data_IF_969958827677
#
_entry.id   IF_969958827677
#
_cell.length_a   1.000
_cell.length_b   1.000
_cell.length_c   1.000
_cell.angle_alpha   90.00
_cell.angle_beta   90.00
_cell.angle_gamma   90.00
#
_symmetry.space_group_name_H-M   'P 1'
#
loop_
_entity.id
_entity.type
_entity.pdbx_description
1 polymer ?
#
# COMPACT_ATOMS: atom_id res chain seq x y z
N UNK A 1 53.08 44.94 -2.04
CA UNK A 1 52.69 44.03 -2.89
C UNK A 1 51.57 43.30 -2.50
N UNK A 2 50.40 42.61 -3.38
CA UNK A 2 49.48 41.66 -3.14
C UNK A 2 48.31 42.26 -2.06
N UNK A 3 47.23 42.23 -2.36
CA UNK A 3 45.67 42.26 -1.86
C UNK A 3 44.85 43.01 -2.89
N UNK A 4 44.29 42.85 -3.77
CA UNK A 4 43.21 43.43 -4.46
C UNK A 4 42.88 42.49 -5.67
N UNK A 5 42.78 41.08 -5.89
CA UNK A 5 42.30 40.53 -7.05
C UNK A 5 41.47 39.24 -7.12
N UNK A 6 40.98 39.14 -5.73
CA UNK A 6 39.79 37.81 -5.24
C UNK A 6 38.34 37.91 -5.18
N UNK A 7 37.83 39.33 -5.40
CA UNK A 7 36.36 39.69 -5.09
C UNK A 7 35.82 39.59 -6.24
N UNK A 8 36.25 39.99 -7.61
CA UNK A 8 35.59 39.90 -9.03
C UNK A 8 35.08 38.50 -9.71
N UNK A 9 35.72 37.54 -9.07
CA UNK A 9 35.58 36.27 -9.60
C UNK A 9 34.18 35.29 -9.06
N UNK A 10 34.25 35.39 -7.68
CA UNK A 10 33.01 35.20 -7.26
C UNK A 10 31.04 35.32 -7.32
N UNK A 11 31.14 36.88 -8.08
CA UNK A 11 30.15 37.59 -8.47
C UNK A 11 29.75 36.97 -10.21
N UNK A 12 30.54 36.20 -10.98
CA UNK A 12 30.56 36.29 -12.39
C UNK A 12 29.86 34.25 -12.18
N UNK A 13 30.41 33.47 -11.22
CA UNK A 13 29.68 32.36 -11.08
C UNK A 13 27.98 32.66 -10.05
N UNK A 14 27.73 33.49 -9.40
CA UNK A 14 26.35 33.31 -9.12
C UNK A 14 25.59 33.65 -10.50
N UNK A 15 25.81 34.91 -11.29
CA UNK A 15 25.13 35.27 -12.27
C UNK A 15 24.96 34.00 -13.55
N UNK A 16 25.68 33.03 -13.83
CA UNK A 16 25.49 32.20 -14.54
C UNK A 16 24.42 31.14 -14.51
N UNK A 17 24.05 30.97 -13.01
CA UNK A 17 23.41 29.93 -12.42
C UNK A 17 21.89 30.08 -12.85
N UNK A 18 21.75 31.49 -12.51
CA UNK A 18 20.43 32.24 -12.44
C UNK A 18 19.71 32.01 -13.62
N UNK A 19 21.05 32.60 -15.00
CA UNK A 19 20.28 32.41 -16.35
C UNK A 19 20.29 31.33 -16.63
N UNK A 20 20.83 30.27 -16.05
CA UNK A 20 20.30 28.76 -16.79
C UNK A 20 18.91 28.31 -16.00
N UNK A 21 18.72 28.64 -14.88
CA UNK A 21 17.57 28.54 -14.25
C UNK A 21 16.13 29.43 -15.10
N UNK A 22 16.30 30.02 -15.40
CA UNK A 22 15.39 30.92 -16.22
C UNK A 22 14.77 30.42 -17.54
N UNK A 23 16.18 30.02 -18.58
CA UNK A 23 15.88 29.76 -19.71
C UNK A 23 15.15 28.32 -20.03
N UNK A 24 15.45 27.44 -18.71
CA UNK A 24 14.74 26.32 -18.55
C UNK A 24 13.49 26.22 -18.42
N UNK A 25 13.26 27.26 -17.60
CA UNK A 25 11.56 27.31 -16.75
C UNK A 25 10.81 28.27 -18.25
N UNK A 26 11.55 28.55 -18.77
CA UNK A 26 10.64 29.37 -20.48
C UNK A 26 10.42 28.31 -21.18
N UNK A 27 11.52 27.67 -21.24
CA UNK A 27 11.44 26.47 -22.07
C UNK A 27 10.16 25.77 -21.71
N UNK A 28 10.08 24.97 -20.97
CA UNK A 28 9.01 24.64 -20.38
C UNK A 28 7.76 24.56 -20.48
N UNK A 29 7.47 26.12 -20.20
CA UNK A 29 6.19 27.25 -20.32
C UNK A 29 5.88 27.17 -21.99
N UNK A 30 6.99 27.12 -22.61
CA UNK A 30 6.78 27.11 -24.48
C UNK A 30 5.64 26.16 -24.96
N UNK A 31 6.34 24.64 -24.55
CA UNK A 31 5.80 23.67 -25.07
C UNK A 31 5.78 22.42 -23.73
N UNK A 32 4.39 23.17 -23.59
CA UNK A 32 4.28 22.29 -21.88
C UNK A 32 3.83 20.73 -21.85
N UNK A 33 3.22 20.51 -23.19
CA UNK A 33 2.91 19.41 -23.50
C UNK A 33 3.98 18.15 -24.06
N UNK A 34 4.58 18.57 -24.76
CA UNK A 34 5.68 17.73 -24.84
C UNK A 34 6.72 17.50 -23.68
N UNK A 35 7.28 18.51 -22.73
CA UNK A 35 7.88 18.22 -21.63
C UNK A 35 6.88 17.04 -20.91
N UNK A 36 5.26 17.78 -20.55
CA UNK A 36 4.87 16.28 -19.92
C UNK A 36 4.88 14.90 -20.18
N UNK A 37 4.40 14.96 -21.56
CA UNK A 37 4.83 13.64 -22.50
C UNK A 37 6.15 12.88 -22.01
N UNK A 38 7.52 13.51 -22.26
CA UNK A 38 8.71 12.86 -21.96
C UNK A 38 9.15 12.26 -20.28
N UNK A 39 8.00 13.67 -19.49
CA UNK A 39 8.18 12.93 -18.14
C UNK A 39 7.51 11.84 -17.54
N UNK A 40 6.19 11.91 -18.50
CA UNK A 40 5.26 10.62 -17.95
C UNK A 40 5.90 9.50 -18.70
N UNK A 41 6.40 9.30 -19.83
CA UNK A 41 7.03 8.15 -20.47
C UNK A 41 8.48 7.74 -19.84
N UNK A 42 9.06 8.54 -18.88
CA UNK A 42 10.23 8.68 -18.18
C UNK A 42 9.77 8.40 -16.73
N UNK A 43 8.93 8.35 -16.09
CA UNK A 43 8.06 8.27 -15.05
C UNK A 43 7.22 6.27 -14.96
N UNK A 44 6.67 6.23 -16.28
CA UNK A 44 5.92 4.67 -16.11
C UNK A 44 7.56 4.06 -16.35
N UNK A 45 8.16 4.41 -17.74
CA UNK A 45 9.18 3.55 -17.78
C UNK A 45 10.00 2.63 -16.50
N UNK A 46 10.29 3.62 -15.46
CA UNK A 46 10.96 3.49 -14.43
C UNK A 46 9.91 2.87 -13.64
N UNK A 47 8.62 3.46 -13.42
CA UNK A 47 7.85 2.77 -12.30
C UNK A 47 7.82 1.71 -12.73
N UNK A 48 7.65 0.78 -13.87
CA UNK A 48 7.68 -0.67 -14.73
C UNK A 48 8.58 -1.22 -14.08
N UNK A 49 10.35 -1.00 -14.27
CA UNK A 49 11.42 -1.21 -13.68
C UNK A 49 11.12 -1.59 -12.33
N UNK A 50 11.10 -0.81 -11.62
CA UNK A 50 11.07 -0.80 -10.36
C UNK A 50 9.45 -1.47 -9.74
N UNK A 51 8.62 -1.83 -10.73
CA UNK A 51 7.76 -2.85 -10.35
C UNK A 51 8.27 -4.76 -10.69
N UNK A 52 9.21 -4.70 -11.42
CA UNK A 52 10.23 -5.80 -12.16
C UNK A 52 11.03 -5.96 -11.07
N UNK A 53 11.65 -5.11 -10.48
CA UNK A 53 12.68 -5.18 -9.40
C UNK A 53 13.24 -3.77 -8.77
N UNK A 54 14.07 -4.70 -7.24
CA UNK A 54 13.51 -3.12 -6.21
C UNK A 54 15.05 -2.59 -6.55
N UNK A 55 15.84 -3.05 -6.99
CA UNK A 55 17.74 -2.44 -7.73
C UNK A 55 16.81 -1.36 -8.66
N UNK A 56 15.70 -0.95 -9.49
CA UNK A 56 15.14 -0.05 -10.49
C UNK A 56 15.18 0.98 -9.37
N UNK A 57 14.23 0.87 -8.36
CA UNK A 57 13.33 1.58 -7.02
C UNK A 57 14.59 3.33 -7.66
N UNK A 58 15.84 3.12 -7.05
CA UNK A 58 16.28 4.19 -6.97
C UNK A 58 16.48 5.10 -8.36
N UNK A 59 16.00 4.61 -9.76
CA UNK A 59 16.41 5.11 -10.77
C UNK A 59 14.52 5.76 -10.60
N UNK A 60 13.65 5.30 -10.40
CA UNK A 60 12.29 5.79 -10.37
C UNK A 60 12.45 7.13 -9.29
N UNK A 61 12.70 6.50 -8.37
CA UNK A 61 13.20 7.54 -7.03
C UNK A 61 13.48 9.00 -7.46
N UNK A 62 14.43 9.07 -8.54
CA UNK A 62 15.90 10.07 -9.13
C UNK A 62 14.40 10.95 -10.28
N UNK A 63 13.80 10.13 -11.08
CA UNK A 63 13.11 10.47 -11.98
C UNK A 63 11.54 11.65 -11.48
N UNK A 64 10.76 10.74 -9.99
CA UNK A 64 9.77 11.28 -9.79
C UNK A 64 10.14 12.66 -9.03
N UNK A 65 11.51 12.90 -7.93
CA UNK A 65 12.22 13.78 -7.51
C UNK A 65 12.62 14.79 -8.60
N UNK A 66 13.38 14.61 -10.00
CA UNK A 66 13.54 15.38 -10.64
C UNK A 66 12.32 16.33 -11.45
N UNK A 67 11.02 15.23 -11.71
CA UNK A 67 10.18 15.78 -11.69
C UNK A 67 9.40 17.11 -10.67
N UNK A 68 9.12 16.64 -9.23
CA UNK A 68 8.71 17.37 -8.50
C UNK A 68 9.20 18.68 -8.48
N UNK A 69 10.70 18.56 -8.35
CA UNK A 69 11.88 19.70 -8.77
C UNK A 69 11.53 20.60 -9.59
N UNK A 70 11.18 20.03 -10.64
CA UNK A 70 11.29 20.77 -12.02
C UNK A 70 9.35 21.22 -11.73
N UNK A 71 8.38 21.08 -11.14
CA UNK A 71 7.16 21.53 -10.74
C UNK A 71 6.95 22.64 -10.00
N UNK A 72 8.04 22.68 -8.68
CA UNK A 72 7.73 23.55 -7.88
C UNK A 72 8.77 25.22 -7.98
N UNK A 73 10.36 24.73 -8.58
CA UNK A 73 11.28 25.81 -9.25
C UNK A 73 10.42 26.69 -10.46
N UNK A 74 9.79 25.85 -11.44
CA UNK A 74 9.01 26.21 -12.83
C UNK A 74 7.93 27.08 -12.04
N UNK A 75 7.39 27.13 -10.95
CA UNK A 75 5.93 27.22 -10.39
C UNK A 75 4.65 26.73 -11.22
N UNK A 76 5.18 24.89 -11.99
CA UNK A 76 4.10 24.89 -12.62
C UNK A 76 2.99 24.30 -11.63
N UNK A 77 3.26 23.69 -10.41
CA UNK A 77 1.65 23.86 -9.27
C UNK A 77 1.28 24.74 -8.72
N UNK A 78 1.85 25.72 -8.91
CA UNK A 78 0.82 27.08 -8.86
C UNK A 78 0.19 27.48 -10.30
N UNK A 79 0.19 27.51 -11.30
CA UNK A 79 -0.20 27.97 -12.27
C UNK A 79 -1.18 27.10 -12.94
N UNK A 80 -2.45 27.88 -12.77
CA UNK A 80 -3.97 27.25 -12.59
C UNK A 80 -4.29 26.93 -14.31
N UNK A 81 -3.88 27.48 -15.78
CA UNK A 81 -3.67 26.87 -16.47
C UNK A 81 -2.72 25.52 -16.76
N UNK A 82 -1.37 25.59 -16.11
CA UNK A 82 -0.70 24.23 -16.22
C UNK A 82 -1.18 22.95 -15.61
N UNK A 83 -2.31 23.87 -14.60
CA UNK A 83 -3.17 22.41 -13.28
C UNK A 83 -4.22 21.69 -14.15
N UNK A 84 -5.11 22.91 -15.14
CA UNK A 84 -6.30 22.74 -15.44
C UNK A 84 -5.52 21.87 -16.92
N UNK A 85 -5.07 22.05 -17.49
CA UNK A 85 -4.53 21.35 -19.06
C UNK A 85 -3.83 19.46 -18.29
N UNK A 86 -3.15 19.73 -17.40
CA UNK A 86 -2.24 18.56 -16.53
C UNK A 86 -2.69 18.00 -15.46
N UNK A 87 -3.91 18.13 -15.07
CA UNK A 87 -4.29 17.57 -13.25
C UNK A 87 -3.79 16.30 -12.81
N UNK A 88 -3.81 15.42 -13.41
CA UNK A 88 -3.88 13.99 -12.98
C UNK A 88 -2.17 13.69 -12.57
N UNK A 89 -1.44 14.46 -14.22
CA UNK A 89 0.22 14.58 -13.61
C UNK A 89 0.54 15.31 -12.51
N UNK A 90 -0.23 16.08 -12.06
CA UNK A 90 0.29 17.48 -11.09
C UNK A 90 -0.28 16.74 -9.71
N UNK A 91 -1.21 16.36 -9.49
CA UNK A 91 -1.60 15.50 -8.54
C UNK A 91 -1.17 14.12 -8.04
N UNK A 92 -0.98 13.33 -9.18
CA UNK A 92 -0.23 11.57 -9.29
C UNK A 92 1.04 12.52 -8.43
N UNK A 93 1.63 13.18 -9.03
CA UNK A 93 3.72 13.68 -8.77
C UNK A 93 3.06 13.99 -7.24
N UNK A 94 2.12 14.69 -7.15
CA UNK A 94 2.33 15.46 -5.02
C UNK A 94 1.68 14.45 -4.62
N UNK A 95 1.07 13.65 -4.92
CA UNK A 95 1.19 12.25 -3.86
C UNK A 95 2.02 11.05 -3.37
N UNK A 96 2.00 10.75 -4.36
CA UNK A 96 3.49 9.51 -5.17
C UNK A 96 4.84 10.49 -4.51
N UNK A 97 4.96 11.75 -4.33
CA UNK A 97 6.34 12.58 -3.75
C UNK A 97 6.05 12.31 -1.88
N UNK A 98 4.89 12.11 -1.14
CA UNK A 98 4.44 12.53 -0.20
C UNK A 98 6.13 11.86 0.83
N UNK A 99 5.72 10.37 0.47
CA UNK A 99 7.03 9.36 1.39
C UNK A 99 8.35 9.66 1.16
N UNK A 100 8.35 11.19 0.30
CA UNK A 100 10.09 11.61 -0.12
C UNK A 100 10.17 12.81 1.06
N UNK A 101 8.91 13.16 1.56
CA UNK A 101 9.17 14.15 2.85
C UNK A 101 9.58 13.55 4.03
N UNK A 102 10.17 14.95 5.07
CA UNK A 102 10.96 14.42 6.12
C UNK A 102 9.85 13.99 6.84
N UNK A 103 9.74 13.29 7.80
CA UNK A 103 8.50 13.05 8.54
C UNK A 103 7.38 12.57 8.00
N UNK A 104 6.67 12.26 6.93
CA UNK A 104 6.21 11.47 6.10
C UNK A 104 6.43 10.14 5.59
N UNK A 105 7.08 9.29 6.03
CA UNK A 105 7.31 7.83 5.98
C UNK A 105 6.48 7.02 5.72
N UNK A 106 4.93 7.38 6.08
CA UNK A 106 3.24 6.51 5.43
C UNK A 106 3.07 7.29 4.13
N UNK A 107 3.15 7.98 3.66
CA UNK A 107 3.16 8.76 2.06
C UNK A 107 1.79 9.53 2.36
N UNK A 108 1.25 10.12 3.86
CA UNK A 108 0.22 10.95 4.07
C UNK A 108 0.28 12.18 3.54
N UNK A 109 -0.84 12.89 3.76
CA UNK A 109 -0.79 14.37 3.58
C UNK A 109 -0.55 15.20 4.89
N UNK A 110 -0.23 14.68 5.47
CA UNK A 110 0.30 14.81 7.07
C UNK A 110 1.33 14.29 7.62
N UNK A 111 2.52 15.14 8.97
CA UNK A 111 3.30 14.42 9.04
C UNK A 111 2.73 12.73 10.17
N UNK A 112 3.82 12.06 10.42
CA UNK A 112 3.54 10.52 10.66
C UNK A 112 3.33 10.55 12.19
N UNK A 113 4.15 11.62 12.90
CA UNK A 113 3.59 12.42 14.10
C UNK A 113 1.86 12.84 14.70
N UNK A 114 1.64 14.02 13.69
CA UNK A 114 0.35 13.98 13.58
C UNK A 114 -0.20 13.01 13.35
N UNK A 115 -0.47 12.35 12.63
CA UNK A 115 -1.21 10.83 12.15
C UNK A 115 -1.14 9.73 13.38
N UNK A 116 0.04 9.74 13.58
CA UNK A 116 -0.45 8.98 15.04
C UNK A 116 -1.18 9.44 16.38
N UNK A 117 -0.70 10.49 16.80
CA UNK A 117 -1.42 11.55 17.84
C UNK A 117 -3.09 11.51 17.27
N UNK A 118 -3.35 12.06 15.89
CA UNK A 118 -4.97 12.13 16.04
C UNK A 118 -5.62 10.60 15.87
N UNK A 119 -4.95 9.41 15.22
CA UNK A 119 -5.53 8.12 15.41
C UNK A 119 -5.18 7.47 16.55
N UNK A 120 -4.54 8.11 17.43
CA UNK A 120 -4.24 7.02 18.64
C UNK A 120 -5.17 6.03 20.01
N UNK A 121 -6.29 6.35 19.73
CA UNK A 121 -7.27 5.65 19.74
C UNK A 121 -7.73 4.48 19.02
N UNK A 122 -8.01 4.36 18.14
CA UNK A 122 -8.22 3.78 16.82
C UNK A 122 -7.39 2.60 16.86
N UNK A 123 -5.73 3.19 16.86
CA UNK A 123 -5.16 1.85 16.48
C UNK A 123 -4.12 1.34 17.85
N UNK A 124 -4.78 1.52 18.68
CA UNK A 124 -4.21 1.14 20.49
C UNK A 124 -4.76 -0.23 20.62
N UNK A 125 -3.55 -1.06 21.15
CA UNK A 125 -3.88 -2.59 21.25
C UNK A 125 -4.52 -2.81 22.76
N UNK A 126 -5.43 -3.13 22.36
CA UNK A 126 -6.95 -3.11 24.01
C UNK A 126 -5.90 -4.22 25.11
N UNK A 127 -5.86 -3.47 26.28
CA UNK A 127 -5.04 -3.72 27.78
C UNK A 127 -5.03 -5.48 27.66
N UNK A 128 -6.44 -5.65 27.51
CA UNK A 128 -6.35 -7.35 27.96
C UNK A 128 -5.38 -8.44 26.82
N UNK A 129 -5.19 -7.47 25.44
CA UNK A 129 -3.92 -8.21 25.23
C UNK A 129 -2.42 -7.83 25.23
N UNK A 130 -2.57 -6.98 26.18
CA UNK A 130 -1.24 -6.69 26.89
C UNK A 130 -0.75 -6.88 28.07
N UNK A 131 -1.90 -8.18 28.96
CA UNK A 131 -1.30 -8.51 29.57
C UNK A 131 0.31 -9.44 29.54
N UNK A 132 0.88 -9.37 30.33
CA UNK A 132 2.84 -10.09 30.61
C UNK A 132 2.15 -11.57 30.48
N UNK A 133 0.87 -12.17 30.92
CA UNK A 133 1.21 -13.53 30.70
C UNK A 133 0.45 -13.67 29.46
N UNK A 134 -0.15 -12.86 28.49
CA UNK A 134 -1.03 -13.31 27.22
C UNK A 134 -0.21 -13.42 26.50
N UNK A 135 1.01 -12.06 26.47
CA UNK A 135 2.48 -11.82 25.38
C UNK A 135 3.66 -12.77 25.27
N UNK A 136 3.68 -13.55 26.83
CA UNK A 136 4.43 -14.36 26.57
C UNK A 136 3.95 -15.54 26.39
N UNK A 137 2.54 -16.05 26.17
CA UNK A 137 1.75 -17.06 25.63
C UNK A 137 1.72 -16.89 23.87
N UNK A 138 1.92 -15.75 23.54
CA UNK A 138 1.77 -15.91 21.98
C UNK A 138 2.96 -15.21 21.37
N UNK A 139 3.61 -15.17 21.96
CA UNK A 139 5.43 -14.82 21.27
C UNK A 139 5.84 -16.14 20.70
N UNK A 140 5.49 -17.48 20.90
CA UNK A 140 5.99 -18.41 20.61
C UNK A 140 4.59 -19.34 20.18
N UNK A 141 5.45 -20.57 19.16
CA UNK A 141 4.58 -21.69 18.47
C UNK A 141 3.92 -22.43 19.30
N UNK A 142 5.18 -23.10 20.32
CA UNK A 142 4.94 -23.58 20.99
C UNK A 142 3.60 -23.70 22.53
N UNK A 143 3.53 -22.65 22.68
CA UNK A 143 2.15 -21.41 23.75
C UNK A 143 1.17 -21.29 23.36
N UNK A 144 1.15 -21.39 21.84
CA UNK A 144 -0.14 -20.68 20.60
C UNK A 144 -1.05 -21.15 21.08
N UNK A 145 -1.68 -22.43 21.36
CA UNK A 145 -2.87 -23.14 21.81
C UNK A 145 -3.03 -22.68 23.30
N UNK A 146 -1.84 -22.29 24.46
CA UNK A 146 -2.24 -21.48 25.44
C UNK A 146 -2.86 -20.13 25.42
N UNK A 147 -2.58 -19.27 24.32
CA UNK A 147 -2.99 -18.12 24.11
C UNK A 147 -4.13 -17.93 23.53
N UNK A 148 -4.58 -18.78 22.57
CA UNK A 148 -5.67 -19.27 21.85
C UNK A 148 -7.07 -19.77 23.49
N UNK A 149 -6.48 -20.36 24.39
CA UNK A 149 -7.44 -20.86 25.89
C UNK A 149 -7.87 -19.67 26.30
N UNK A 150 -6.93 -18.64 26.21
CA UNK A 150 -6.47 -17.33 26.97
C UNK A 150 -7.63 -16.44 26.01
N UNK A 151 -7.91 -16.31 24.93
CA UNK A 151 -8.90 -15.38 24.33
C UNK A 151 -10.37 -16.11 24.32
N UNK A 152 -10.09 -17.64 24.08
CA UNK A 152 -11.75 -18.30 25.02
C UNK A 152 -12.33 -17.77 25.71
N UNK A 153 -11.63 -18.05 27.44
CA UNK A 153 -12.04 -17.99 28.59
C UNK A 153 -12.33 -16.15 28.49
N UNK A 154 -11.42 -14.93 28.18
CA UNK A 154 -11.95 -13.78 27.41
C UNK A 154 -13.43 -13.63 26.97
N UNK A 155 -13.96 -14.39 25.90
CA UNK A 155 -14.96 -14.85 25.08
C UNK A 155 -16.33 -14.84 25.97
N UNK A 156 -16.27 -16.10 26.81
CA UNK A 156 -16.79 -16.75 27.88
C UNK A 156 -17.59 -15.47 28.74
N UNK A 157 -16.91 -14.68 28.86
CA UNK A 157 -17.60 -13.18 29.87
C UNK A 157 -17.87 -12.79 29.08
N UNK A 158 -17.51 -12.35 27.63
CA UNK A 158 -18.40 -11.47 26.47
C UNK A 158 -19.79 -11.58 26.99
N UNK A 159 -20.60 -10.33 25.92
CA UNK A 159 -21.71 -10.75 25.04
C UNK A 159 -21.63 -11.20 24.01
N UNK A 160 -22.49 -11.60 22.78
CA UNK A 160 -21.86 -12.29 21.74
C UNK A 160 -21.95 -11.46 20.71
N UNK A 161 -22.29 -9.99 20.95
CA UNK A 161 -21.95 -9.14 19.49
C UNK A 161 -20.16 -8.42 20.34
N UNK A 162 -19.90 -8.76 21.29
CA UNK A 162 -18.34 -8.27 21.87
C UNK A 162 -17.72 -9.49 21.73
N UNK A 163 -17.83 -10.72 21.17
CA UNK A 163 -16.86 -12.22 21.52
C UNK A 163 -15.46 -11.68 19.93
N UNK A 164 -14.37 -11.44 20.73
CA UNK A 164 -13.37 -12.23 19.92
C UNK A 164 -13.59 -12.90 18.91
N UNK A 165 -13.22 -12.50 17.16
CA UNK A 165 -12.70 -13.82 16.53
C UNK A 165 -10.97 -13.96 16.44
N UNK A 166 -10.35 -15.22 16.69
CA UNK A 166 -9.51 -15.26 16.48
C UNK A 166 -9.07 -16.80 15.79
N UNK A 167 -7.65 -16.52 15.34
CA UNK A 167 -7.22 -18.36 14.76
C UNK A 167 -5.69 -17.74 14.58
N UNK A 168 -5.38 -18.93 14.59
CA UNK A 168 -4.22 -18.93 14.14
C UNK A 168 -3.30 -19.59 12.48
N UNK A 169 -2.56 -18.77 11.85
CA UNK A 169 -2.63 -19.50 10.11
C UNK A 169 -0.76 -18.71 9.80
N UNK A 170 -0.45 -19.36 8.88
CA UNK A 170 0.38 -19.17 7.67
C UNK A 170 0.17 -18.35 6.59
N UNK A 171 0.85 -16.95 7.13
CA UNK A 171 0.47 -15.90 5.61
C UNK A 171 1.23 -16.87 4.39
N UNK A 172 0.63 -16.35 3.10
CA UNK A 172 0.97 -17.09 1.86
C UNK A 172 2.34 -16.31 1.62
N UNK A 173 2.12 -14.75 1.53
CA UNK A 173 2.44 -13.76 0.89
C UNK A 173 3.59 -12.67 1.32
N UNK A 174 3.43 -12.37 2.71
CA UNK A 174 4.17 -11.63 3.59
C UNK A 174 4.46 -11.90 4.14
N UNK A 175 5.94 -11.94 4.90
CA UNK A 175 6.89 -11.96 6.33
C UNK A 175 6.28 -10.53 7.36
N UNK A 176 7.11 -11.02 8.13
CA UNK A 176 6.65 -9.59 9.09
C UNK A 176 7.66 -8.63 9.05
N UNK A 177 7.23 -6.99 9.11
CA UNK A 177 8.39 -6.10 9.13
C UNK A 177 9.48 -6.43 9.78
N UNK A 178 9.95 -7.18 10.63
CA UNK A 178 10.91 -7.34 11.53
C UNK A 178 11.66 -8.69 11.22
N UNK A 179 10.97 -9.44 10.26
CA UNK A 179 11.52 -11.00 9.42
C UNK A 179 10.50 -11.27 8.39
N UNK A 180 11.61 -10.93 7.48
CA UNK A 180 10.75 -11.49 6.36
C UNK A 180 10.67 -12.98 6.04
N UNK A 181 11.05 -13.84 6.76
CA UNK A 181 10.75 -15.41 7.15
C UNK A 181 10.25 -15.43 7.42
N UNK A 182 9.67 -15.21 8.34
CA UNK A 182 8.12 -15.30 9.33
C UNK A 182 6.88 -15.25 9.21
N UNK A 183 6.08 -16.38 8.79
CA UNK A 183 4.76 -16.40 8.08
C UNK A 183 3.83 -16.52 8.71
N UNK A 184 4.65 -17.17 10.41
CA UNK A 184 3.15 -17.17 11.47
C UNK A 184 2.76 -16.06 11.68
N UNK A 185 1.18 -16.26 12.22
CA UNK A 185 0.50 -15.42 12.74
C UNK A 185 -0.67 -15.78 13.75
N UNK A 186 -0.99 -15.04 14.30
CA UNK A 186 -2.45 -15.07 14.93
C UNK A 186 -2.81 -14.01 14.87
N UNK A 187 -4.04 -14.02 13.91
CA UNK A 187 -4.96 -12.59 14.08
C UNK A 187 -6.22 -12.87 14.77
N UNK A 188 -6.39 -11.49 14.97
CA UNK A 188 -7.23 -11.18 16.89
C UNK A 188 -8.57 -10.22 16.03
N UNK A 189 -9.37 -10.68 15.80
CA UNK A 189 -10.42 -9.20 15.46
C UNK A 189 -11.41 -8.95 16.70
N UNK A 190 -11.10 -7.65 17.09
CA UNK A 190 -11.97 -7.15 17.75
C UNK A 190 -12.73 -6.42 17.67
N UNK A 191 -14.24 -6.92 18.19
CA UNK A 191 -15.57 -6.37 17.46
C UNK A 191 -15.54 -4.79 18.13
N UNK A 192 -16.07 -3.14 17.28
CA UNK A 192 -16.16 -2.30 17.83
C UNK A 192 -17.71 -2.17 17.65
N UNK A 193 -17.95 -0.88 17.89
CA UNK A 193 -19.23 0.32 17.72
C UNK A 193 -19.17 0.79 17.23
N UNK A 194 -19.62 1.16 15.47
CA UNK A 194 -19.61 2.03 15.13
C UNK A 194 -20.38 3.33 15.38
N UNK A 195 -21.87 2.91 16.09
CA UNK A 195 -22.46 4.03 16.86
C UNK A 195 -22.16 4.80 18.12
N UNK A 196 -20.73 4.42 18.38
CA UNK A 196 -20.09 5.11 19.95
C UNK A 196 -18.88 5.73 18.69
N UNK A 197 -18.54 5.51 17.69
CA UNK A 197 -17.31 5.82 16.91
C UNK A 197 -16.12 5.15 17.48
N UNK A 198 -16.31 3.86 17.89
CA UNK A 198 -15.27 2.54 17.74
C UNK A 198 -14.74 1.61 16.96
N UNK A 199 -14.07 1.65 16.32
CA UNK A 199 -13.83 1.18 15.46
C UNK A 199 -13.15 -0.58 15.29
N UNK A 200 -14.08 -1.11 14.09
CA UNK A 200 -13.41 -2.66 14.90
C UNK A 200 -11.71 -2.83 14.77
N UNK A 201 -11.07 -3.50 15.40
CA UNK A 201 -9.45 -3.61 15.88
C UNK A 201 -9.24 -5.33 15.20
N UNK A 202 -8.35 -5.26 14.38
CA UNK A 202 -7.46 -6.43 13.58
C UNK A 202 -6.25 -6.63 14.16
N UNK A 203 -5.90 -6.98 14.85
CA UNK A 203 -5.08 -7.04 15.95
C UNK A 203 -4.09 -8.28 15.58
N UNK A 204 -3.14 -8.24 14.76
CA UNK A 204 -2.17 -9.25 14.23
C UNK A 204 -0.89 -9.45 15.03
N UNK A 205 -0.65 -10.50 15.55
CA UNK A 205 0.70 -10.68 16.33
C UNK A 205 1.60 -11.54 15.20
N UNK A 206 2.64 -11.05 15.16
CA UNK A 206 3.68 -12.44 14.98
C UNK A 206 4.01 -13.54 15.58
N UNK A 207 4.29 -14.58 15.35
CA UNK A 207 4.65 -16.12 15.79
C UNK A 207 5.95 -16.41 15.70
N UNK A 208 7.20 -16.51 16.58
CA UNK A 208 8.49 -17.12 15.91
C UNK A 208 8.03 -18.69 15.36
N UNK A 209 8.49 -18.75 14.51
CA UNK A 209 8.42 -20.21 13.88
C UNK A 209 9.45 -21.21 14.75
N UNK A 210 8.93 -22.57 14.30
CA UNK A 210 9.82 -23.12 15.85
C UNK A 210 11.10 -23.63 15.02
N UNK A 211 11.85 -23.58 16.29
CA UNK A 211 13.37 -23.54 16.01
C UNK A 211 13.64 -22.56 15.76
N UNK A 212 13.36 -21.38 15.70
CA UNK A 212 13.89 -19.99 15.29
C UNK A 212 14.22 -19.08 16.12
N UNK A 213 15.79 -19.28 16.48
CA UNK A 213 16.79 -18.15 17.59
C UNK A 213 15.91 -16.78 18.08
N UNK A 214 15.75 -16.14 17.00
CA UNK A 214 15.47 -14.47 16.92
C UNK A 214 14.13 -14.78 17.29
N UNK A 215 13.33 -13.96 18.32
CA UNK A 215 11.92 -14.14 18.59
C UNK A 215 11.37 -12.54 17.67
N UNK A 216 10.42 -13.48 16.70
CA UNK A 216 9.56 -12.38 16.03
C UNK A 216 8.90 -11.51 16.86
N UNK A 217 9.19 -10.38 16.59
CA UNK A 217 8.62 -8.75 17.25
C UNK A 217 7.18 -7.99 17.04
N UNK A 218 7.04 -8.20 15.40
CA UNK A 218 5.88 -7.29 14.23
C UNK A 218 4.24 -7.73 15.44
N UNK A 219 3.60 -6.87 15.64
CA UNK A 219 2.44 -6.65 15.98
C UNK A 219 1.62 -5.84 15.63
N UNK A 220 0.61 -5.95 14.27
CA UNK A 220 0.40 -4.72 13.52
C UNK A 220 -1.42 -4.35 14.37
N UNK A 221 -2.00 -3.25 14.63
CA UNK A 221 -2.79 -3.19 14.36
C UNK A 221 -3.38 -2.58 13.51
N UNK A 222 -4.95 -2.72 12.50
CA UNK A 222 -5.31 -2.06 11.99
C UNK A 222 -6.51 -1.93 12.17
N UNK A 223 -7.23 -0.68 11.97
CA UNK A 223 -8.45 -0.50 12.53
C UNK A 223 -9.86 -0.47 11.42
N UNK A 224 -10.99 -0.19 11.28
CA UNK A 224 -12.37 -0.33 10.02
C UNK A 224 -12.73 0.73 11.11
N UNK A 225 -13.94 1.88 10.85
CA UNK A 225 -13.91 2.40 11.26
C UNK A 225 -15.33 2.92 9.95
N UNK A 226 -16.17 1.86 10.24
CA UNK A 226 -17.70 2.19 9.01
C UNK A 226 -18.44 3.44 8.87
N UNK A 227 -18.32 4.24 7.72
CA UNK A 227 -19.04 5.29 7.52
C UNK A 227 -20.27 5.13 6.96
N UNK A 228 -21.63 5.82 7.10
CA UNK A 228 -23.06 5.89 6.58
C UNK A 228 -23.33 5.52 5.36
N UNK A 229 -22.21 6.32 4.52
CA UNK A 229 -22.38 6.49 3.36
C UNK A 229 -21.96 5.12 2.50
N UNK A 230 -21.20 4.45 3.53
CA UNK A 230 -20.91 2.95 2.73
C UNK A 230 -19.50 2.56 2.16
N UNK A 231 -18.98 3.27 2.73
CA UNK A 231 -17.36 3.80 2.87
C UNK A 231 -16.91 3.02 3.89
N UNK A 232 -15.57 3.19 4.48
CA UNK A 232 -14.80 2.90 5.77
C UNK A 232 -13.62 3.68 5.61
N UNK A 233 -13.07 4.20 6.80
CA UNK A 233 -11.75 4.99 7.16
C UNK A 233 -11.00 3.76 7.97
N UNK A 234 -9.60 3.27 7.29
CA UNK A 234 -8.41 2.29 7.71
C UNK A 234 -7.58 3.00 8.73
N UNK A 235 -7.19 2.64 9.47
CA UNK A 235 -6.13 3.27 10.73
C UNK A 235 -5.46 2.02 10.56
N UNK A 236 -3.69 2.02 10.94
CA UNK A 236 -2.92 1.14 11.34
C UNK A 236 -2.27 1.84 11.63
N UNK A 237 -1.33 0.76 12.75
CA UNK A 237 0.22 1.04 13.32
C UNK A 237 0.97 -0.23 13.26
N UNK A 238 2.28 0.07 13.32
CA UNK A 238 2.85 -1.12 13.73
C UNK A 238 3.54 -1.11 14.66
N UNK A 239 3.81 -2.02 15.54
CA UNK A 239 4.20 -2.22 17.29
C UNK A 239 5.34 -3.29 16.65
N UNK A 240 6.22 -3.28 17.87
CA UNK A 240 7.71 -4.07 18.25
C UNK A 240 7.45 -4.37 19.59
N UNK A 241 7.14 -6.44 19.72
CA UNK A 241 8.13 -6.35 21.34
C UNK A 241 9.27 -6.23 21.31
N UNK A 242 9.55 -5.98 22.56
CA UNK A 242 10.83 -6.08 22.95
C UNK A 242 10.89 -6.84 23.97
N UNK A 243 12.14 -7.68 24.10
CA UNK A 243 12.42 -8.62 24.63
C UNK A 243 13.96 -8.24 25.57
N UNK A 244 13.36 -7.25 27.03
CA UNK A 244 14.35 -7.16 27.90
C UNK A 244 14.78 -8.68 28.51
N UNK A 245 16.32 -8.79 28.73
CA UNK A 245 16.18 -9.90 30.36
C UNK A 245 15.87 -10.02 31.39
N UNK A 246 15.25 -9.08 31.64
CA UNK A 246 14.33 -9.93 32.94
C UNK A 246 13.04 -10.52 32.40
N UNK A 247 13.19 -11.11 31.28
CA UNK A 247 11.89 -11.99 30.90
C UNK A 247 10.63 -10.91 30.84
N UNK A 248 10.48 -9.66 30.79
CA UNK A 248 9.23 -9.17 30.50
C UNK A 248 8.83 -9.07 29.11
N UNK A 249 7.96 -8.47 28.85
CA UNK A 249 7.82 -7.61 26.93
C UNK A 249 7.21 -6.79 26.89
N UNK A 250 7.85 -5.81 26.43
CA UNK A 250 7.09 -4.77 26.30
C UNK A 250 6.78 -4.07 24.82
N UNK A 251 5.83 -3.65 24.44
CA UNK A 251 5.19 -2.67 23.40
C UNK A 251 5.26 -1.23 22.96
N UNK A 252 6.37 -1.45 22.24
CA UNK A 252 5.86 0.23 21.58
C UNK A 252 5.88 0.74 20.02
N UNK A 253 5.37 1.41 19.17
CA UNK A 253 5.09 1.48 18.11
C UNK A 253 6.72 1.83 17.48
N UNK A 254 6.71 1.30 16.13
CA UNK A 254 8.16 1.06 15.37
C UNK A 254 8.56 2.56 15.25
N UNK A 255 7.59 3.65 15.08
CA UNK A 255 8.13 5.05 15.15
C UNK A 255 9.02 5.47 16.18
N UNK A 256 8.03 5.33 17.53
CA UNK A 256 8.36 5.46 18.53
C UNK A 256 9.97 4.79 19.31
N UNK A 257 10.05 3.84 18.24
CA UNK A 257 11.54 3.26 18.92
C UNK A 257 12.98 3.71 17.69
N UNK A 258 12.57 4.64 16.85
CA UNK A 258 13.35 4.74 15.66
C UNK A 258 13.73 3.80 14.62
N UNK A 259 12.55 2.93 14.49
CA UNK A 259 12.82 1.98 13.44
C UNK A 259 12.02 2.06 12.22
N UNK A 260 11.75 3.69 11.93
CA UNK A 260 11.14 4.09 11.09
C UNK A 260 9.23 3.59 10.73
N UNK A 261 9.02 4.44 9.74
CA UNK A 261 7.36 3.20 9.17
C UNK A 261 7.27 2.59 8.36
N UNK A 262 7.06 2.07 7.55
CA UNK A 262 6.97 1.66 6.00
C UNK A 262 5.13 2.43 5.87
N UNK A 263 5.03 2.78 4.45
CA UNK A 263 4.20 3.16 3.68
C UNK A 263 3.03 1.22 3.28
N UNK A 264 2.36 1.33 4.46
CA UNK A 264 1.36 0.54 4.38
C UNK A 264 0.31 0.73 2.48
N UNK A 265 0.05 1.90 3.06
CA UNK A 265 -0.50 2.46 1.63
C UNK A 265 0.05 2.18 0.12
N UNK A 266 1.17 2.03 0.23
CA UNK A 266 1.96 1.53 -0.98
C UNK A 266 1.26 -0.17 -1.66
N UNK A 267 1.40 -0.69 -0.67
CA UNK A 267 0.83 -2.57 -1.11
C UNK A 267 -0.51 -2.21 -0.64
N UNK A 268 -1.02 -1.63 0.29
CA UNK A 268 -2.82 -2.14 1.08
C UNK A 268 -3.26 -1.18 0.40
N UNK A 269 -3.94 -0.52 -0.21
CA UNK A 269 -4.94 0.75 -0.20
C UNK A 269 -6.16 0.26 0.33
N UNK A 270 -6.55 -0.96 0.42
CA UNK A 270 -7.70 -0.92 1.59
C UNK A 270 -7.30 -0.95 2.85
N UNK A 271 -6.49 -0.89 3.59
CA UNK A 271 -5.79 -1.44 4.79
C UNK A 271 -5.84 -2.63 5.30
N UNK A 272 -7.04 -2.98 5.49
CA UNK A 272 -7.19 -4.48 5.46
C UNK A 272 -7.82 -5.43 3.99
N UNK A 273 -7.05 -6.49 4.22
CA UNK A 273 -7.23 -7.39 3.32
C UNK A 273 -8.25 -8.57 3.80
N UNK A 274 -8.83 -9.42 2.94
CA UNK A 274 -9.54 -10.73 3.35
C UNK A 274 -8.13 -11.53 3.20
N UNK A 275 -8.65 -12.39 4.33
CA UNK A 275 -7.42 -13.59 5.10
C UNK A 275 -7.58 -14.92 3.92
N UNK A 276 -6.51 -14.54 3.63
CA UNK A 276 -6.52 -16.03 2.57
C UNK A 276 -5.14 -17.22 3.51
N UNK A 277 -5.17 -17.97 4.05
CA UNK A 277 -4.46 -18.93 4.22
C UNK A 277 -3.56 -19.15 3.42
N UNK A 278 -2.35 -20.24 4.00
CA UNK A 278 -1.33 -20.99 3.37
C UNK A 278 -2.33 -22.21 3.29
N UNK A 279 -2.70 -23.04 2.24
CA UNK A 279 -3.39 -24.48 2.43
C UNK A 279 -2.64 -25.03 3.91
N UNK A 280 -3.72 -25.92 4.40
CA UNK A 280 -3.56 -26.65 5.81
C UNK A 280 -2.93 -25.94 7.06
N UNK A 281 -2.50 -24.63 6.80
CA UNK A 281 -2.10 -23.93 7.64
C UNK A 281 -3.22 -23.81 8.98
N UNK A 282 -4.81 -23.76 8.53
CA UNK A 282 -5.33 -23.48 9.82
C UNK A 282 -6.15 -24.97 10.18
N UNK A 283 -6.49 -24.83 11.60
CA UNK A 283 -7.25 -26.15 11.71
C UNK A 283 -8.50 -26.27 11.74
N UNK A 284 -8.56 -27.75 11.60
CA UNK A 284 -10.43 -27.84 10.91
C UNK A 284 -10.88 -26.60 11.31
N UNK A 285 -11.23 -26.86 13.17
CA UNK A 285 -11.92 -26.27 14.32
C UNK A 285 -11.58 -24.53 13.98
N UNK A 286 -10.91 -24.00 13.42
CA UNK A 286 -10.77 -22.80 13.02
C UNK A 286 -11.24 -22.29 11.85
N UNK A 287 -12.07 -22.68 10.80
CA UNK A 287 -12.01 -22.69 9.71
C UNK A 287 -13.00 -21.53 9.63
N UNK A 288 -14.22 -21.97 10.24
CA UNK A 288 -15.17 -21.43 10.37
C UNK A 288 -15.05 -19.33 10.92
N UNK A 289 -13.85 -19.39 11.90
CA UNK A 289 -13.31 -18.37 12.19
C UNK A 289 -12.69 -17.34 10.53
N UNK A 290 -12.23 -17.85 10.00
CA UNK A 290 -11.68 -17.40 8.52
C UNK A 290 -13.09 -16.80 7.89
N UNK A 291 -13.90 -17.90 7.99
CA UNK A 291 -14.96 -16.87 7.22
C UNK A 291 -15.75 -15.98 7.42
N UNK A 292 -16.08 -16.16 9.14
CA UNK A 292 -16.39 -15.13 9.22
C UNK A 292 -15.94 -13.43 9.55
N UNK A 293 -14.44 -13.83 9.83
CA UNK A 293 -13.23 -12.74 9.01
C UNK A 293 -13.42 -12.12 7.78
N UNK A 294 -13.63 -12.86 7.09
CA UNK A 294 -13.91 -12.66 5.54
C UNK A 294 -14.87 -11.86 5.47
N UNK A 295 -15.99 -12.59 6.11
CA UNK A 295 -17.60 -12.00 5.63
C UNK A 295 -17.78 -10.62 6.60
N UNK A 296 -16.87 -10.46 7.65
CA UNK A 296 -16.58 -8.59 8.17
C UNK A 296 -15.98 -7.93 7.66
N UNK A 297 -15.04 -8.61 6.86
CA UNK A 297 -14.01 -7.19 6.01
C UNK A 297 -15.15 -7.18 4.81
N UNK A 298 -15.67 -7.85 3.96
CA UNK A 298 -16.27 -7.90 3.09
C UNK A 298 -17.77 -6.29 3.60
N UNK A 299 -18.47 -6.83 4.85
CA UNK A 299 -19.37 -5.76 5.04
C UNK A 299 -19.07 -4.48 4.93
N UNK A 300 -17.89 -3.94 5.45
CA UNK A 300 -17.35 -2.78 5.65
C UNK A 300 -17.50 -1.69 4.47
N UNK A 301 -18.26 -1.77 3.37
CA UNK A 301 -18.14 -0.72 2.26
C UNK A 301 -16.35 -0.90 1.65
N UNK A 302 -16.37 0.36 0.91
CA UNK A 302 -15.60 1.14 0.00
C UNK A 302 -14.03 1.34 1.19
N UNK A 303 -12.94 1.16 0.91
CA UNK A 303 -12.18 1.38 1.58
C UNK A 303 -11.44 3.19 1.18
N UNK A 304 -10.97 3.80 2.71
CA UNK A 304 -10.56 4.70 2.54
C UNK A 304 -9.56 4.93 3.66
N UNK A 305 -8.81 6.38 3.62
CA UNK A 305 -7.61 6.43 4.18
C UNK A 305 -7.45 7.58 5.57
N UNK A 306 -8.51 7.53 6.30
CA UNK A 306 -9.32 8.60 7.06
C UNK A 306 -8.99 9.71 6.41
N UNK A 307 -9.02 10.18 5.23
CA UNK A 307 -8.29 11.45 4.17
C UNK A 307 -7.16 11.83 4.47
N UNK A 308 -6.19 11.36 5.27
CA UNK A 308 -4.65 11.25 5.30
C UNK A 308 -4.36 10.84 3.62
N UNK A 309 -4.88 10.08 2.74
CA UNK A 309 -4.48 9.97 1.44
C UNK A 309 -5.87 9.83 0.62
N UNK A 310 -5.55 10.55 -0.53
CA UNK A 310 -7.06 10.12 -1.61
C UNK A 310 -6.05 9.04 -2.41
N UNK A 311 -6.30 8.08 -2.51
CA UNK A 311 -5.93 7.33 -3.68
C UNK A 311 -6.08 7.40 -5.01
N UNK A 312 -7.16 7.93 -5.12
CA UNK A 312 -8.10 8.28 -6.49
C UNK A 312 -6.77 8.82 -7.16
N UNK A 313 -6.08 9.70 -6.50
CA UNK A 313 -4.66 10.75 -6.91
C UNK A 313 -3.35 9.58 -7.50
N UNK A 314 -3.53 8.05 -7.06
CA UNK A 314 -2.37 7.32 -7.42
C UNK A 314 -2.91 6.42 -8.56
N UNK A 315 -3.65 7.42 -9.64
CA UNK A 315 -4.24 6.84 -10.92
C UNK A 315 -4.96 5.62 -11.09
N UNK A 316 -5.58 5.11 -12.15
CA UNK A 316 -6.92 4.08 -12.31
C UNK A 316 -5.47 2.84 -11.60
N UNK A 317 -7.13 1.88 -11.07
CA UNK A 317 -6.61 0.08 -11.27
C UNK A 317 -6.13 -0.53 -12.36
N UNK A 318 -5.63 -1.40 -12.40
CA UNK A 318 -5.50 -2.16 -12.98
C UNK A 318 -6.88 -3.32 -13.71
N UNK A 319 -6.39 -3.10 -15.02
CA UNK A 319 -8.10 -3.61 -15.90
C UNK A 319 -8.92 -3.09 -16.20
N UNK A 320 -8.94 -1.41 -15.84
CA UNK A 320 -9.58 -0.24 -16.26
C UNK A 320 -9.82 -0.44 -18.06
N UNK A 321 -8.48 -1.05 -18.50
CA UNK A 321 -8.88 -0.62 -20.15
C UNK A 321 -10.02 -1.11 -20.77
N UNK A 322 -10.77 -0.77 -21.68
CA UNK A 322 -11.94 -1.34 -22.45
C UNK A 322 -11.51 -2.26 -23.60
N UNK A 323 -12.53 -3.35 -24.10
CA UNK A 323 -12.17 -4.44 -24.70
C UNK A 323 -11.51 -3.96 -26.18
N UNK A 324 -11.98 -2.62 -26.59
CA UNK A 324 -11.13 -2.37 -27.90
C UNK A 324 -9.74 -1.89 -27.69
N UNK A 325 -9.54 -1.23 -26.30
CA UNK A 325 -7.85 -1.36 -26.35
C UNK A 325 -7.33 -2.38 -25.87
N UNK A 326 -7.97 -3.60 -25.26
CA UNK A 326 -7.80 -5.23 -25.35
C UNK A 326 -7.15 -5.45 -26.72
N UNK A 327 -8.23 -5.33 -27.48
CA UNK A 327 -8.37 -6.25 -28.83
C UNK A 327 -7.00 -5.07 -29.54
N UNK A 328 -7.22 -3.75 -29.25
CA UNK A 328 -5.64 -3.15 -30.41
C UNK A 328 -4.26 -3.79 -29.66
N UNK A 329 -4.14 -4.06 -27.98
CA UNK A 329 -3.09 -4.23 -27.94
C UNK A 329 -2.54 -5.49 -28.04
N UNK A 330 -3.37 -6.97 -27.76
CA UNK A 330 -3.32 -8.25 -27.73
C UNK A 330 -3.98 -8.86 -29.04
N UNK A 331 -4.71 -8.21 -29.87
CA UNK A 331 -5.54 -8.13 -31.33
C UNK A 331 -6.43 -9.31 -31.09
N UNK A 332 -7.69 -9.52 -31.86
CA UNK A 332 -9.32 -9.50 -31.72
C UNK A 332 -9.01 -11.27 -31.38
N UNK A 333 -7.82 -11.81 -31.51
CA UNK A 333 -8.35 -13.21 -31.33
C UNK A 333 -8.08 -13.51 -29.49
N UNK A 334 -7.63 -12.40 -28.71
CA UNK A 334 -7.10 -12.39 -27.37
C UNK A 334 -8.88 -12.04 -26.85
N UNK A 335 -9.68 -11.30 -27.59
CA UNK A 335 -11.28 -11.47 -26.94
C UNK A 335 -11.77 -12.42 -26.72
N UNK A 336 -10.97 -13.79 -27.04
CA UNK A 336 -12.05 -15.00 -27.37
C UNK A 336 -11.33 -16.08 -26.13
N UNK A 337 -10.75 -15.58 -25.65
CA UNK A 337 -9.70 -16.36 -24.32
C UNK A 337 -10.14 -16.30 -23.01
N UNK A 338 -10.06 -17.11 -22.32
CA UNK A 338 -10.17 -17.09 -20.80
C UNK A 338 -9.62 -16.04 -20.50
N UNK A 339 -8.05 -15.71 -20.24
CA UNK A 339 -7.23 -14.46 -20.30
C UNK A 339 -7.85 -13.13 -19.98
N UNK A 340 -8.43 -12.76 -21.38
CA UNK A 340 -9.16 -11.46 -21.53
C UNK A 340 -10.47 -11.85 -20.78
N UNK A 341 -11.31 -12.54 -20.58
CA UNK A 341 -12.42 -12.67 -19.85
C UNK A 341 -11.91 -12.55 -18.10
N UNK A 342 -10.94 -13.05 -17.69
CA UNK A 342 -10.68 -12.61 -16.59
C UNK A 342 -9.61 -11.63 -16.05
N UNK A 343 -9.32 -10.73 -17.39
CA UNK A 343 -9.29 -9.17 -16.98
C UNK A 343 -9.88 -8.08 -16.89
N UNK A 344 -10.52 -8.95 -15.46
CA UNK A 344 -11.63 -7.96 -14.91
C UNK A 344 -11.45 -8.01 -13.42
N UNK A 345 -10.10 -7.44 -12.99
CA UNK A 345 -9.99 -7.13 -11.99
C UNK A 345 -10.03 -5.48 -10.96
N UNK A 346 -10.93 -4.79 -12.07
CA UNK A 346 -12.01 -3.85 -11.89
C UNK A 346 -12.78 -3.85 -10.93
N UNK A 347 -13.49 -5.30 -11.44
CA UNK A 347 -14.96 -5.40 -11.03
C UNK A 347 -14.81 -5.60 -9.21
N UNK A 348 -13.91 -6.37 -8.78
CA UNK A 348 -13.68 -6.54 -7.60
C UNK A 348 -12.84 -5.11 -6.87
N UNK A 349 -12.04 -5.05 -7.49
CA UNK A 349 -11.52 -3.66 -6.46
C UNK A 349 -12.17 -2.43 -7.18
N UNK A 350 -12.74 -2.19 -7.80
CA UNK A 350 -13.78 -0.91 -8.32
C UNK A 350 -14.98 -1.14 -8.91
N UNK A 351 -15.78 -0.98 -8.33
CA UNK A 351 -16.81 -0.77 -6.98
C UNK A 351 -16.75 -1.65 -6.23
N UNK A 352 -16.17 -2.91 -6.14
CA UNK A 352 -15.97 -4.37 -5.38
C UNK A 352 -15.76 -4.39 -4.44
N UNK A 353 -14.77 -2.92 -3.85
CA UNK A 353 -14.65 -2.40 -1.84
C UNK A 353 -13.37 -2.88 -2.19
N UNK A 354 -12.56 -3.23 -2.65
CA UNK A 354 -11.10 -3.88 -2.42
C UNK A 354 -9.79 -2.76 -2.39
N UNK A 355 -10.73 -1.13 -2.96
CA UNK A 355 -9.11 -0.51 -3.26
C UNK A 355 -8.70 -0.93 -4.56
N UNK A 356 -8.53 0.43 -5.23
CA UNK A 356 -7.49 0.25 -6.40
C UNK A 356 -6.18 -0.57 -6.32
N UNK A 357 -6.17 -1.44 -7.19
CA UNK A 357 -4.53 -2.29 -7.48
C UNK A 357 -3.82 -1.30 -8.70
N UNK A 358 -3.51 -0.18 -7.77
CA UNK A 358 -2.85 1.02 -8.81
C UNK A 358 -1.20 1.05 -8.52
N UNK A 359 -0.22 1.65 -8.88
CA UNK A 359 0.77 1.72 -9.04
C UNK A 359 1.08 3.08 -8.11
N UNK A 360 1.81 2.69 -6.68
CA UNK A 360 2.33 1.67 -5.98
C UNK A 360 2.30 0.53 -5.82
N UNK A 361 2.42 -0.24 -6.36
CA UNK A 361 1.95 -2.02 -5.96
C UNK A 361 3.24 -2.99 -6.08
N UNK A 362 2.65 -3.79 -4.90
CA UNK A 362 3.75 -4.90 -4.72
C UNK A 362 3.96 -6.21 -6.04
N UNK A 363 4.94 -6.14 -6.24
CA UNK A 363 5.04 -7.26 -7.12
C UNK A 363 4.69 -9.03 -6.46
N UNK A 364 5.18 -9.37 -5.37
CA UNK A 364 4.72 -10.28 -4.97
C UNK A 364 3.80 -10.96 -4.48
N UNK A 365 2.86 -9.58 -4.07
CA UNK A 365 1.69 -9.37 -3.12
C UNK A 365 0.43 -9.96 -4.54
N UNK A 366 0.46 -9.36 -5.66
CA UNK A 366 -0.13 -9.14 -6.56
C UNK A 366 -0.08 -10.37 -7.37
N UNK A 367 1.45 -10.64 -8.02
CA UNK A 367 1.59 -12.11 -8.26
C UNK A 367 1.17 -13.56 -8.22
N UNK A 368 1.17 -13.13 -6.70
CA UNK A 368 0.78 -14.48 -5.97
C UNK A 368 -0.84 -14.48 -5.80
N UNK A 369 -1.41 -13.82 -5.70
CA UNK A 369 -2.79 -14.11 -5.57
C UNK A 369 -3.50 -14.53 -7.52
N UNK A 370 -2.84 -13.60 -8.51
CA UNK A 370 -3.14 -14.12 -9.75
C UNK A 370 -3.00 -15.53 -10.21
N UNK A 371 -1.66 -15.91 -9.70
CA UNK A 371 -1.12 -16.83 -10.28
C UNK A 371 -1.32 -18.11 -9.11
N UNK A 372 -1.78 -17.59 -7.78
CA UNK A 372 -1.85 -18.41 -6.95
C UNK A 372 -3.48 -18.94 -7.18
N UNK A 373 -4.38 -18.38 -8.35
CA UNK A 373 -5.72 -18.73 -8.78
C UNK A 373 -7.01 -18.23 -7.86
N UNK A 374 -6.52 -17.16 -7.01
CA UNK A 374 -7.17 -15.99 -6.20
C UNK A 374 -7.86 -15.16 -6.98
N UNK A 375 -7.30 -14.86 -8.02
CA UNK A 375 -7.35 -13.72 -8.42
C UNK A 375 -7.85 -14.32 -10.52
N UNK A 376 -8.70 -13.42 -10.62
CA UNK A 376 -9.88 -12.88 -10.22
C UNK A 376 -11.14 -14.29 -9.88
N UNK A 377 -11.64 -13.68 -8.76
CA UNK A 377 -12.76 -14.35 -7.85
C UNK A 377 -13.67 -14.92 -8.87
N UNK A 378 -14.01 -16.27 -8.31
CA UNK A 378 -14.74 -17.45 -9.16
C UNK A 378 -14.51 -17.58 -9.82
N UNK A 379 -13.12 -17.64 -11.05
CA UNK A 379 -13.05 -17.88 -11.79
C UNK A 379 -11.95 -19.10 -11.97
N UNK A 380 -11.58 -20.19 -12.82
CA UNK A 380 -10.68 -21.05 -12.58
C UNK A 380 -9.40 -21.21 -13.85
N UNK A 381 -8.43 -21.19 -13.64
CA UNK A 381 -8.07 -20.64 -14.61
C UNK A 381 -6.80 -21.86 -14.49
N UNK A 382 -5.96 -22.15 -15.45
CA UNK A 382 -4.89 -22.91 -15.56
C UNK A 382 -4.12 -22.36 -15.29
N UNK A 383 -2.61 -22.97 -14.68
CA UNK A 383 -1.15 -22.47 -14.10
C UNK A 383 -0.85 -21.84 -15.16
N UNK A 384 -0.91 -21.86 -16.76
CA UNK A 384 -0.69 -21.14 -17.87
C UNK A 384 -1.26 -20.01 -18.29
N UNK A 385 -2.37 -19.83 -18.29
CA UNK A 385 -3.30 -19.02 -17.92
C UNK A 385 -3.43 -17.57 -17.01
N UNK A 386 -3.11 -18.67 -15.86
CA UNK A 386 -2.69 -17.64 -14.72
C UNK A 386 -1.57 -16.28 -14.56
N UNK A 387 -0.37 -17.27 -15.31
CA UNK A 387 0.80 -16.30 -15.28
C UNK A 387 0.74 -15.59 -16.49
N UNK A 388 -0.34 -16.10 -17.84
CA UNK A 388 -0.44 -14.90 -18.86
C UNK A 388 -1.73 -13.76 -18.31
N UNK A 389 -2.21 -14.10 -17.69
CA UNK A 389 -2.96 -12.92 -16.85
C UNK A 389 -2.42 -11.98 -16.34
N UNK A 390 -1.53 -12.79 -15.27
CA UNK A 390 -0.48 -11.55 -14.76
C UNK A 390 0.32 -10.68 -15.54
N UNK A 391 0.95 -11.08 -16.77
CA UNK A 391 1.72 -10.60 -17.33
C UNK A 391 0.63 -9.58 -18.24
N UNK A 392 -0.31 -9.81 -18.60
CA UNK A 392 -1.44 -9.07 -19.82
C UNK A 392 -1.60 -7.92 -19.03
N UNK A 393 -1.94 -7.93 -17.34
CA UNK A 393 -2.08 -6.99 -16.44
C UNK A 393 -1.28 -6.36 -16.74
N UNK A 394 0.28 -6.60 -16.10
CA UNK A 394 1.48 -5.51 -16.28
C UNK A 394 1.36 -4.68 -17.26
N UNK A 395 1.54 -5.79 -18.64
CA UNK A 395 1.79 -5.34 -20.05
C UNK A 395 0.61 -3.87 -20.23
N UNK A 396 -0.38 -3.85 -20.09
CA UNK A 396 -1.83 -3.32 -20.59
C UNK A 396 -1.35 -2.06 -19.46
N UNK A 397 -0.89 -2.33 -17.84
CA UNK A 397 -1.06 -1.13 -17.58
C UNK A 397 0.26 0.07 -17.93
N UNK A 398 1.67 -0.47 -17.82
CA UNK A 398 2.82 0.35 -18.01
C UNK A 398 3.06 0.49 -19.36
N UNK A 399 2.43 -0.21 -20.26
CA UNK A 399 2.61 0.36 -21.51
C UNK A 399 3.15 1.59 -21.88
N UNK A 400 4.04 1.78 -22.44
CA UNK A 400 4.77 3.15 -22.79
C UNK A 400 4.67 3.57 -23.92
N UNK A 401 3.88 3.26 -25.37
CA UNK A 401 3.57 3.01 -26.49
C UNK A 401 2.98 4.62 -26.90
N UNK A 402 3.26 5.48 -27.73
CA UNK A 402 2.56 6.56 -28.37
C UNK A 402 1.08 6.57 -28.78
N UNK A 403 0.85 5.10 -29.61
CA UNK A 403 -0.17 4.92 -30.48
C UNK A 403 -1.07 3.98 -29.71
N UNK A 404 -0.57 3.49 -28.73
CA UNK A 404 -1.45 2.62 -27.52
C UNK A 404 -0.93 2.72 -26.14
N UNK A 405 -0.75 4.05 -25.60
CA UNK A 405 -0.29 3.57 -24.63
C UNK A 405 -1.40 3.11 -23.53
N UNK A 406 -0.59 2.45 -22.22
CA UNK A 406 -0.90 2.13 -21.28
C UNK A 406 -1.86 2.64 -20.58
N UNK A 407 -2.55 1.81 -19.40
CA UNK A 407 -3.91 2.43 -18.26
C UNK A 407 -2.78 3.45 -17.44
N UNK A 408 -1.78 3.65 -17.04
CA UNK A 408 -1.28 4.50 -16.18
C UNK A 408 -0.51 5.83 -16.92
N UNK A 409 -0.10 5.53 -18.48
CA UNK A 409 0.18 6.63 -19.58
C UNK A 409 -0.62 7.62 -20.15
N UNK A 410 -1.82 6.54 -20.12
CA UNK A 410 -2.94 7.18 -20.96
C UNK A 410 -3.87 8.22 -19.58
N UNK A 411 -3.94 7.93 -18.38
CA UNK A 411 -4.52 8.55 -17.32
C UNK A 411 -3.60 10.13 -17.35
N UNK A 412 -2.15 10.04 -17.01
CA UNK A 412 -1.26 10.71 -16.24
C UNK A 412 -1.27 11.96 -17.58
N UNK A 413 -1.76 11.71 -18.47
CA UNK A 413 -1.59 12.38 -20.65
C UNK A 413 -3.11 13.28 -20.33
N UNK A 414 -3.91 12.53 -19.14
CA UNK A 414 -5.59 12.78 -19.63
C UNK A 414 -6.61 12.50 -20.67
N UNK A 415 -6.21 11.41 -21.28
CA UNK A 415 -6.32 10.96 -22.34
C UNK A 415 -7.74 9.64 -22.29
N UNK A 416 -8.18 9.50 -20.98
CA UNK A 416 -9.29 8.81 -20.40
C UNK A 416 -10.08 9.24 -19.48
N UNK A 417 -10.46 10.50 -19.67
CA UNK A 417 -11.33 11.48 -18.65
C UNK A 417 -12.75 11.07 -19.84
#
# INVERSE_FOLDING_TARGET
MKLCLSICTCVLLIASEASAKTSQCSNIKSDTAEWVTRRVDALVRTAHSAYESDDALPAYHRVLDGINRSLQRCKLSEDADFINHHREFVEYVATISLDRKPDHELGFNVPDKQYFDETRSFVEIPDYLLQPAFLKLVSRWETLDQAKAFLRRLNSARSASGQLVFFSYISRHLGTPDNDDSFRRLLIVVPGNSALGIPDKWVQFGISDPGQKIPTRNLSVVSAMVNANGTFDAYFKDYFRTYPRNGSITIKGRWELGEGDDNCAQCHKSGILPIFPAAGSVSPAELEAVEIVNARFRSYGSPRLGGYLDQTKLGPGLSTAGGDDRNHRFGKTFAATNVSRAMTCQSCHNPGRLGSLNWPMDPLILSSFVEGGQMPFGMTLKNVERRQLYNKLIEEYFATDNANPGILKSWLLGKRR
#
